data_IF_497990549716
#
_entry.id   IF_497990549716
#
_cell.length_a   1.000
_cell.length_b   1.000
_cell.length_c   1.000
_cell.angle_alpha   90.00
_cell.angle_beta   90.00
_cell.angle_gamma   90.00
#
_symmetry.space_group_name_H-M   'P 1'
#
loop_
_entity.id
_entity.type
_entity.pdbx_description
1 polymer ?
#
# COMPACT_ATOMS: atom_id res chain seq x y z
N UNK A 1 19.50 -11.08 -25.71
CA UNK A 1 19.80 -9.78 -25.24
C UNK A 1 19.15 -8.96 -25.35
N UNK A 2 18.70 -8.76 -27.15
CA UNK A 2 17.32 -7.18 -27.32
C UNK A 2 15.74 -8.11 -26.32
N UNK A 3 15.77 -9.05 -26.13
CA UNK A 3 14.34 -9.25 -25.83
C UNK A 3 14.20 -8.86 -24.09
N UNK A 4 15.24 -9.01 -23.29
CA UNK A 4 15.67 -8.61 -22.00
C UNK A 4 15.63 -6.74 -22.08
N UNK A 5 16.20 -6.79 -22.71
CA UNK A 5 16.51 -4.45 -22.83
C UNK A 5 14.63 -4.36 -23.10
N UNK A 6 14.06 -4.82 -24.20
CA UNK A 6 12.68 -4.46 -24.25
C UNK A 6 11.47 -4.54 -22.80
N UNK A 7 11.52 -6.17 -22.63
CA UNK A 7 11.24 -6.49 -21.17
C UNK A 7 11.42 -5.34 -20.27
N UNK A 8 12.51 -5.20 -20.19
CA UNK A 8 13.12 -4.15 -18.88
C UNK A 8 12.14 -2.63 -18.83
N UNK A 9 12.63 -2.25 -20.30
CA UNK A 9 11.80 -0.85 -20.85
C UNK A 9 10.22 -0.87 -20.33
N UNK A 10 9.59 -1.47 -20.92
CA UNK A 10 8.11 -1.89 -20.64
C UNK A 10 7.71 -2.01 -19.22
N UNK A 11 8.66 -2.74 -18.61
CA UNK A 11 8.57 -2.94 -16.93
C UNK A 11 8.82 -1.32 -16.28
N UNK A 12 9.79 -0.54 -16.74
CA UNK A 12 9.42 0.77 -16.33
C UNK A 12 8.81 1.35 -16.68
N UNK A 13 8.43 1.80 -17.79
CA UNK A 13 7.41 2.70 -18.48
C UNK A 13 5.90 2.08 -17.57
N UNK A 14 5.87 0.70 -17.26
CA UNK A 14 4.24 0.67 -16.78
C UNK A 14 4.50 0.90 -15.23
N UNK A 15 5.78 0.87 -14.25
CA UNK A 15 5.87 1.62 -13.57
C UNK A 15 5.94 2.66 -13.13
N UNK A 16 6.11 3.50 -13.81
CA UNK A 16 6.18 4.89 -13.91
C UNK A 16 5.20 5.37 -13.86
N UNK A 17 3.91 4.71 -14.85
CA UNK A 17 2.68 4.87 -14.82
C UNK A 17 1.81 4.38 -13.88
N UNK A 18 2.16 3.65 -13.36
CA UNK A 18 1.18 3.25 -12.03
C UNK A 18 1.70 4.55 -11.06
N UNK A 19 3.10 4.66 -10.45
CA UNK A 19 3.63 5.78 -10.10
C UNK A 19 3.15 6.99 -10.52
N UNK A 20 2.69 7.01 -11.63
CA UNK A 20 2.37 8.86 -11.62
C UNK A 20 0.84 8.81 -11.31
N UNK A 21 -0.10 7.66 -12.07
CA UNK A 21 -1.28 7.50 -11.28
C UNK A 21 -1.32 7.83 -10.25
N UNK A 22 -1.11 6.95 -9.41
CA UNK A 22 -0.90 7.22 -7.91
C UNK A 22 -0.55 8.46 -7.19
N UNK A 23 0.20 9.15 -7.55
CA UNK A 23 0.93 11.10 -7.39
C UNK A 23 -0.30 11.86 -7.85
N UNK A 24 -1.13 11.65 -9.02
CA UNK A 24 -2.22 11.99 -9.49
C UNK A 24 -3.41 12.11 -8.59
N UNK A 25 -3.76 10.86 -8.06
CA UNK A 25 -4.83 10.53 -7.43
C UNK A 25 -4.78 11.07 -5.99
N UNK A 26 -3.06 11.10 -5.57
CA UNK A 26 -3.08 11.57 -4.14
C UNK A 26 -2.89 12.99 -4.01
N UNK A 27 -2.79 13.58 -4.99
CA UNK A 27 -2.65 15.24 -5.07
C UNK A 27 -4.39 15.89 -5.43
N UNK A 28 -5.08 14.87 -5.87
CA UNK A 28 -6.23 15.50 -6.39
C UNK A 28 -7.14 14.97 -4.82
N UNK A 29 -6.99 14.27 -4.59
CA UNK A 29 -7.86 13.69 -2.99
C UNK A 29 -7.51 15.02 -1.48
N UNK A 30 -5.97 15.07 -1.84
CA UNK A 30 -5.31 16.35 -0.94
C UNK A 30 -5.92 17.84 -1.35
N UNK A 31 -5.86 18.22 -2.53
CA UNK A 31 -6.42 19.45 -3.28
C UNK A 31 -7.90 19.26 -2.66
N UNK A 32 -8.78 18.57 -2.76
CA UNK A 32 -10.65 18.42 -2.08
C UNK A 32 -10.33 18.13 -1.14
N UNK A 33 -9.42 17.52 -0.04
CA UNK A 33 -9.27 17.71 1.22
C UNK A 33 -9.15 19.21 1.87
N UNK A 34 -8.07 19.47 1.25
CA UNK A 34 -7.76 21.23 1.62
C UNK A 34 -8.49 22.03 1.41
N UNK A 35 -9.41 22.08 0.38
CA UNK A 35 -10.47 23.32 -0.14
C UNK A 35 -12.03 22.94 0.44
N UNK A 36 -12.02 21.66 0.74
CA UNK A 36 -13.56 21.42 1.22
C UNK A 36 -13.84 21.23 2.51
N UNK A 37 -12.66 20.76 2.87
CA UNK A 37 -12.55 20.05 4.25
C UNK A 37 -13.18 19.24 4.02
N UNK A 38 -13.34 18.22 3.59
CA UNK A 38 -14.12 16.86 2.72
C UNK A 38 -12.75 16.12 2.11
N UNK A 39 -12.05 14.67 2.58
CA UNK A 39 -11.28 14.46 1.96
C UNK A 39 -12.25 13.22 1.33
N UNK A 40 -12.42 13.06 0.15
CA UNK A 40 -13.17 12.25 -0.77
C UNK A 40 -12.66 10.79 -0.77
N UNK A 41 -11.55 10.68 0.17
CA UNK A 41 -10.76 9.08 -0.13
C UNK A 41 -10.48 8.54 1.21
N UNK A 42 -10.44 7.54 1.60
CA UNK A 42 -9.76 6.98 2.73
C UNK A 42 -8.65 5.99 2.28
N UNK A 43 -7.62 6.44 3.23
CA UNK A 43 -6.35 5.67 2.99
C UNK A 43 -5.86 5.18 4.27
N UNK A 44 -4.55 4.29 4.39
CA UNK A 44 -4.35 3.93 5.60
C UNK A 44 -3.01 3.19 5.09
N UNK A 45 -1.84 3.07 6.43
CA UNK A 45 -1.02 2.53 6.15
C UNK A 45 -0.25 1.94 7.06
N UNK A 46 0.16 0.44 6.70
CA UNK A 46 0.67 -0.69 7.45
C UNK A 46 2.02 -0.33 7.92
N UNK A 47 2.25 -0.56 8.96
CA UNK A 47 4.21 -0.50 9.38
C UNK A 47 4.30 -1.57 10.04
N UNK A 48 5.11 -2.61 9.38
CA UNK A 48 5.22 -4.04 10.12
C UNK A 48 7.15 -3.89 10.86
N UNK A 49 6.78 -3.15 12.20
CA UNK A 49 7.82 -3.19 13.14
C UNK A 49 8.17 -4.91 13.35
N UNK A 50 9.10 -5.64 13.14
CA UNK A 50 9.73 -7.11 13.71
C UNK A 50 8.49 -7.96 12.71
N UNK A 51 7.39 -8.40 13.75
CA UNK A 51 6.50 -9.35 14.36
C UNK A 51 5.03 -8.43 14.24
N UNK A 52 5.37 -7.25 14.62
CA UNK A 52 3.90 -6.43 15.33
C UNK A 52 3.38 -5.84 14.12
N UNK A 53 2.44 -6.05 13.02
CA UNK A 53 1.65 -5.47 12.28
C UNK A 53 1.21 -4.06 13.06
N UNK A 54 1.31 -2.94 12.47
CA UNK A 54 0.87 -1.68 13.20
C UNK A 54 -0.13 -0.70 11.84
N UNK A 55 -1.37 -0.53 12.41
CA UNK A 55 -2.15 -0.42 10.97
C UNK A 55 -2.34 0.93 11.17
N UNK A 56 -2.28 2.23 10.67
CA UNK A 56 -2.86 3.86 11.08
C UNK A 56 -3.66 3.89 9.75
N UNK A 57 -5.17 3.61 9.80
CA UNK A 57 -6.09 4.36 8.77
C UNK A 57 -6.62 6.21 8.91
N UNK A 58 -6.75 6.59 8.18
CA UNK A 58 -7.43 7.97 8.04
C UNK A 58 -8.33 8.33 6.14
N UNK A 59 -8.88 9.35 6.81
CA UNK A 59 -10.35 9.84 5.86
C UNK A 59 -11.62 9.43 6.51
N UNK A 60 -12.46 9.84 5.69
CA UNK A 60 -13.91 9.63 5.75
C UNK A 60 -14.51 8.41 6.52
N UNK A 61 -14.22 7.19 5.98
CA UNK A 61 -14.48 5.89 5.51
C UNK A 61 -12.95 4.94 6.19
N UNK A 62 -12.66 5.75 7.20
CA UNK A 62 -10.84 5.14 8.15
C UNK A 62 -11.70 3.80 8.69
N UNK A 63 -13.31 3.46 9.42
CA UNK A 63 -13.73 2.22 9.35
C UNK A 63 -13.20 0.88 8.46
N UNK A 64 -13.96 1.26 7.02
CA UNK A 64 -13.80 0.14 6.47
C UNK A 64 -11.77 -0.09 5.89
N UNK A 65 -11.56 1.25 5.87
CA UNK A 65 -10.18 0.85 5.51
C UNK A 65 -8.90 0.68 6.77
N UNK A 66 -9.69 0.29 7.87
CA UNK A 66 -9.31 -0.07 9.00
C UNK A 66 -9.59 -1.59 9.39
N UNK A 67 -10.65 -1.96 8.85
CA UNK A 67 -11.06 -3.16 8.55
C UNK A 67 -9.93 -4.41 7.72
N UNK A 68 -10.20 -3.21 6.04
CA UNK A 68 -8.97 -4.10 5.32
C UNK A 68 -7.34 -3.84 6.22
N UNK A 69 -6.88 -3.06 6.49
CA UNK A 69 -5.45 -3.14 7.25
C UNK A 69 -5.81 -4.42 8.79
N UNK A 70 -6.55 -4.31 9.22
CA UNK A 70 -6.25 -5.57 10.26
C UNK A 70 -6.47 -6.82 9.14
N UNK A 71 -7.22 -6.91 8.32
CA UNK A 71 -7.30 -8.46 7.42
C UNK A 71 -5.38 -8.44 6.88
N UNK A 72 -4.94 -7.47 6.46
CA UNK A 72 -3.75 -7.21 6.15
C UNK A 72 -2.82 -8.01 6.89
N UNK A 73 -2.86 -7.22 8.57
CA UNK A 73 -2.03 -7.10 9.47
C UNK A 73 -2.12 -8.82 10.11
N UNK A 74 -3.14 -9.68 10.13
CA UNK A 74 -3.46 -10.93 9.97
C UNK A 74 -2.81 -12.27 9.41
N UNK A 75 -3.18 -11.32 8.03
CA UNK A 75 -2.20 -12.17 6.91
C UNK A 75 -0.82 -12.18 7.29
N UNK A 76 0.05 -11.12 7.21
CA UNK A 76 1.34 -10.46 7.36
C UNK A 76 1.89 -11.70 8.95
N UNK A 77 1.09 -11.57 9.79
CA UNK A 77 0.73 -11.96 11.13
C UNK A 77 1.07 -13.46 10.63
N UNK A 78 0.33 -14.24 10.19
CA UNK A 78 0.66 -15.97 9.64
C UNK A 78 1.52 -15.96 8.71
N UNK A 79 1.88 -15.27 7.72
CA UNK A 79 3.30 -15.23 7.06
C UNK A 79 4.16 -15.21 7.78
N UNK A 80 4.80 -14.43 8.71
CA UNK A 80 5.87 -14.33 9.91
C UNK A 80 5.85 -15.61 10.83
N UNK A 81 5.04 -16.24 11.21
CA UNK A 81 4.76 -17.20 12.03
C UNK A 81 5.47 -18.69 10.82
N UNK A 82 4.74 -18.55 10.01
CA UNK A 82 5.20 -19.56 8.56
C UNK A 82 6.89 -19.67 8.57
N UNK A 83 7.33 -18.23 8.04
CA UNK A 83 8.45 -18.24 7.54
C UNK A 83 9.59 -18.38 8.64
N UNK A 84 9.03 -18.13 9.85
CA UNK A 84 10.04 -18.29 11.49
C UNK A 84 10.37 -19.63 11.64
N UNK A 85 9.08 -20.30 11.15
CA UNK A 85 8.99 -21.89 11.10
C UNK A 85 10.13 -22.38 10.65
N UNK A 86 10.02 -22.44 9.37
CA UNK A 86 10.88 -22.47 8.39
C UNK A 86 12.42 -22.24 8.29
N UNK A 87 12.77 -21.07 8.68
CA UNK A 87 13.94 -20.57 9.27
C UNK A 87 14.70 -21.14 10.26
N UNK A 88 13.98 -21.58 11.18
CA UNK A 88 14.88 -22.63 12.48
C UNK A 88 15.49 -23.89 11.61
N UNK A 89 15.79 -24.23 10.41
CA UNK A 89 16.96 -24.91 10.38
C UNK A 89 18.31 -25.16 10.50
#
# INVERSE_FOLDING_TARGET
>A
MREAFLLHKLFLIGFLLVLLGIIVLTLTSLQTALSEGKASVSGGVLFIFGFIPIGFAFGPHSEYTMLLLMVLALIVIIISIILRRTMKV
#
